data_IF_814035001268
#
_entry.id   IF_814035001268
#
_cell.length_a   1.000
_cell.length_b   1.000
_cell.length_c   1.000
_cell.angle_alpha   90.00
_cell.angle_beta   90.00
_cell.angle_gamma   90.00
#
_symmetry.space_group_name_H-M   'P 1'
#
loop_
_entity.id
_entity.type
_entity.pdbx_description
1 polymer ?
#
# COMPACT_ATOMS: atom_id res chain seq x y z
N UNK A 1 0.96 -2.51 -27.76
CA UNK A 1 -1.06 -2.80 -27.41
C UNK A 1 -1.77 -1.62 -26.77
N UNK A 2 -2.57 -1.31 -27.64
CA UNK A 2 -3.14 -0.22 -27.13
C UNK A 2 -4.34 -0.72 -25.97
N UNK A 3 -4.11 0.47 -25.10
CA UNK A 3 -5.28 0.70 -23.94
C UNK A 3 -6.53 1.18 -24.42
N UNK A 4 -7.82 0.13 -24.42
CA UNK A 4 -9.18 0.77 -24.46
C UNK A 4 -8.82 2.10 -23.31
N UNK A 5 -10.03 3.02 -23.41
CA UNK A 5 -10.49 3.97 -22.18
C UNK A 5 -11.01 3.82 -21.32
N UNK A 6 -11.35 2.45 -21.56
CA UNK A 6 -12.55 1.55 -20.43
C UNK A 6 -11.82 0.79 -19.66
N UNK A 7 -10.77 0.31 -19.42
CA UNK A 7 -10.38 -0.93 -19.27
C UNK A 7 -9.59 0.07 -17.87
N UNK A 8 -9.64 -0.68 -16.96
CA UNK A 8 -9.53 -0.82 -15.60
C UNK A 8 -7.67 -1.02 -15.31
N UNK A 9 -7.30 -0.63 -14.30
CA UNK A 9 -5.96 -1.21 -14.12
C UNK A 9 -6.31 -2.38 -12.99
N UNK A 10 -5.35 -3.19 -12.56
CA UNK A 10 -5.39 -4.55 -11.56
C UNK A 10 -4.44 -3.60 -10.36
N UNK A 11 -4.94 -4.30 -9.29
CA UNK A 11 -4.79 -3.79 -7.93
C UNK A 11 -4.14 -4.86 -7.30
N UNK A 12 -2.86 -5.40 -7.37
CA UNK A 12 -1.82 -6.41 -7.14
C UNK A 12 -1.05 -6.19 -5.83
N UNK A 13 -0.99 -6.90 -4.48
CA UNK A 13 -0.70 -6.97 -3.36
C UNK A 13 0.29 -8.21 -3.21
N UNK A 14 1.13 -7.33 -2.43
CA UNK A 14 2.48 -8.41 -2.10
C UNK A 14 2.48 -8.12 -0.70
N UNK A 15 2.12 -9.18 0.08
CA UNK A 15 2.23 -9.31 1.79
C UNK A 15 3.95 -10.51 2.00
N UNK A 16 4.39 -9.99 3.14
CA UNK A 16 5.39 -10.41 3.89
C UNK A 16 6.50 -9.45 4.28
N UNK A 17 7.31 -9.86 5.08
CA UNK A 17 8.50 -8.98 5.56
C UNK A 17 9.62 -8.98 4.87
N UNK A 18 10.24 -8.32 4.89
CA UNK A 18 11.50 -7.41 4.14
C UNK A 18 12.50 -8.86 4.11
N UNK A 19 13.18 -8.98 3.02
CA UNK A 19 14.00 -10.02 2.98
C UNK A 19 13.53 -11.42 2.15
N UNK A 20 12.56 -11.33 2.33
CA UNK A 20 11.65 -12.54 2.15
C UNK A 20 11.07 -13.30 0.32
N UNK A 21 12.30 -12.16 -0.48
CA UNK A 21 12.20 -12.06 -2.05
C UNK A 21 11.10 -11.10 -2.52
N UNK A 22 10.58 -10.25 -1.71
CA UNK A 22 8.96 -9.62 -1.90
C UNK A 22 9.73 -8.65 -3.30
N UNK A 23 10.89 -8.04 -2.85
CA UNK A 23 11.23 -6.92 -3.43
C UNK A 23 11.41 -7.44 -5.24
N UNK A 24 11.82 -8.66 -4.90
CA UNK A 24 12.86 -9.00 -6.39
C UNK A 24 11.12 -9.71 -7.44
N UNK A 25 10.43 -10.24 -6.54
CA UNK A 25 8.86 -10.65 -6.93
C UNK A 25 8.46 -9.41 -7.49
N UNK A 26 8.21 -8.04 -6.74
CA UNK A 26 7.83 -6.64 -7.27
C UNK A 26 8.46 -6.19 -8.84
N UNK A 27 9.27 -6.28 -8.39
CA UNK A 27 10.27 -5.53 -9.79
C UNK A 27 10.18 -6.79 -10.76
N UNK A 28 10.19 -8.12 -10.71
CA UNK A 28 9.95 -8.78 -12.03
C UNK A 28 8.41 -8.47 -12.46
N UNK A 29 7.65 -8.27 -11.54
CA UNK A 29 5.87 -7.89 -12.07
C UNK A 29 6.31 -6.17 -13.01
N UNK A 30 6.81 -5.67 -12.56
CA UNK A 30 6.51 -4.53 -13.20
C UNK A 30 7.31 -4.57 -14.52
N UNK A 31 8.24 -5.41 -14.50
CA UNK A 31 8.99 -5.12 -15.53
C UNK A 31 8.08 -5.89 -17.13
N UNK A 32 7.72 -7.04 -16.73
CA UNK A 32 6.67 -7.74 -17.33
C UNK A 32 5.48 -6.70 -18.17
N UNK A 33 5.19 -5.93 -16.98
CA UNK A 33 3.68 -5.32 -17.17
C UNK A 33 4.17 -4.47 -17.96
N UNK A 34 5.34 -3.36 -18.17
CA UNK A 34 6.19 -2.50 -19.03
C UNK A 34 6.43 -3.18 -20.28
N UNK A 35 6.71 -4.39 -20.66
CA UNK A 35 6.82 -5.29 -21.63
C UNK A 35 6.03 -5.04 -22.45
N UNK A 36 4.79 -5.33 -21.69
CA UNK A 36 3.26 -5.99 -22.26
C UNK A 36 2.30 -4.50 -22.66
N UNK A 37 3.22 -3.51 -22.14
CA UNK A 37 2.47 -2.29 -22.30
C UNK A 37 1.70 -1.32 -21.95
N UNK A 38 1.65 -2.28 -20.16
CA UNK A 38 0.60 -1.79 -19.27
C UNK A 38 1.00 -0.84 -18.21
N UNK A 39 0.60 0.22 -18.17
CA UNK A 39 1.14 1.02 -17.23
C UNK A 39 0.94 0.63 -15.82
N UNK A 40 1.95 0.38 -14.53
CA UNK A 40 2.05 0.09 -13.80
C UNK A 40 2.80 1.50 -12.51
N UNK A 41 1.97 1.58 -11.37
CA UNK A 41 2.99 2.28 -10.25
C UNK A 41 2.48 1.52 -9.12
N UNK A 42 3.88 1.74 -8.63
CA UNK A 42 4.52 1.02 -7.36
C UNK A 42 4.17 1.73 -5.93
N UNK A 43 3.76 1.70 -4.77
CA UNK A 43 3.57 2.05 -3.92
C UNK A 43 3.86 0.68 -2.88
N UNK A 44 3.59 1.29 -1.42
CA UNK A 44 4.14 0.38 0.02
C UNK A 44 2.91 1.44 1.18
N UNK A 45 2.81 0.21 1.78
CA UNK A 45 2.32 0.91 3.14
C UNK A 45 3.28 0.35 4.33
N UNK A 46 3.43 1.17 5.27
CA UNK A 46 2.45 2.42 5.32
C UNK A 46 3.38 3.93 4.38
N UNK A 47 2.55 4.07 4.04
CA UNK A 47 2.83 5.23 2.95
C UNK A 47 3.88 6.72 3.04
N UNK A 48 4.23 7.71 2.37
CA UNK A 48 4.86 8.63 2.21
C UNK A 48 4.06 9.44 2.59
N UNK A 49 2.69 9.48 2.76
CA UNK A 49 1.61 10.86 2.64
C UNK A 49 1.87 11.48 4.63
N UNK A 50 1.10 12.47 4.71
CA UNK A 50 1.70 12.68 6.30
C UNK A 50 1.05 11.87 7.05
N UNK A 51 -0.43 10.68 7.02
CA UNK A 51 -0.56 9.95 8.35
C UNK A 51 0.58 8.97 7.78
N UNK A 52 1.37 8.04 7.18
CA UNK A 52 1.78 7.08 6.93
C UNK A 52 3.55 7.96 7.86
N UNK A 53 3.79 8.92 7.12
CA UNK A 53 5.17 9.61 7.79
C UNK A 53 5.04 9.69 9.33
N UNK A 54 3.75 9.81 10.14
CA UNK A 54 3.47 9.86 11.53
C UNK A 54 3.74 8.17 12.01
N UNK A 55 3.26 7.34 10.84
CA UNK A 55 4.10 5.93 11.23
C UNK A 55 5.05 5.65 11.60
N UNK A 56 5.93 6.00 10.71
CA UNK A 56 7.31 5.80 10.64
C UNK A 56 8.13 6.36 11.38
N UNK A 57 7.64 7.75 12.08
CA UNK A 57 8.07 8.21 13.60
C UNK A 57 8.13 7.91 14.91
N UNK A 58 7.39 7.19 14.68
CA UNK A 58 6.63 6.05 15.33
C UNK A 58 7.56 4.68 15.98
N UNK A 59 7.89 4.22 14.67
CA UNK A 59 8.57 3.31 14.42
C UNK A 59 9.88 3.29 15.11
N UNK A 60 10.06 5.08 14.23
CA UNK A 60 11.33 4.83 14.64
C UNK A 60 11.65 5.26 15.68
N UNK A 61 10.96 5.28 16.57
CA UNK A 61 10.90 5.77 17.94
C UNK A 61 10.97 7.10 18.59
N UNK A 62 10.46 7.86 17.00
CA UNK A 62 11.23 9.30 17.66
C UNK A 62 9.35 10.68 18.25
N UNK A 63 8.61 9.28 17.91
CA UNK A 63 7.27 9.88 18.67
C UNK A 63 6.99 8.69 19.42
N UNK A 64 6.21 8.73 20.67
CA UNK A 64 5.61 7.31 21.57
C UNK A 64 4.03 7.66 21.31
N UNK A 65 3.61 6.77 20.91
CA UNK A 65 1.96 6.53 21.16
C UNK A 65 1.90 5.08 21.71
N UNK A 66 0.49 5.01 21.83
CA UNK A 66 -0.09 3.59 22.78
C UNK A 66 -0.19 2.77 21.33
N UNK A 67 -0.36 1.67 21.85
CA UNK A 67 -0.45 -0.03 20.32
C UNK A 67 -2.03 0.68 19.86
N UNK A 68 -2.89 1.17 20.39
CA UNK A 68 -4.23 1.36 19.68
C UNK A 68 -4.19 2.38 18.98
N UNK A 69 -3.56 3.42 19.46
CA UNK A 69 -3.17 4.94 17.89
C UNK A 69 -2.62 4.10 17.11
N UNK A 70 -1.42 3.65 17.39
CA UNK A 70 -0.83 2.98 16.17
C UNK A 70 -1.81 1.61 15.10
N UNK A 71 -2.37 1.03 15.54
CA UNK A 71 -3.46 0.12 14.75
C UNK A 71 -4.38 1.61 14.38
N UNK A 72 -4.92 2.43 14.60
CA UNK A 72 -5.74 3.08 14.09
C UNK A 72 -5.17 3.88 12.98
N UNK A 73 -3.60 4.31 12.95
CA UNK A 73 -2.95 4.55 12.08
C UNK A 73 -3.17 3.93 11.18
N UNK A 74 -2.63 2.62 11.17
CA UNK A 74 -2.37 2.10 9.82
C UNK A 74 -3.67 1.61 9.08
N UNK A 75 -4.68 1.87 9.82
CA UNK A 75 -5.85 1.48 9.25
C UNK A 75 -6.51 3.29 8.46
N UNK A 76 -5.97 4.14 8.98
CA UNK A 76 -6.14 5.48 8.63
C UNK A 76 -5.34 5.81 7.14
N UNK A 77 -4.15 5.18 7.54
CA UNK A 77 -3.30 5.40 5.94
C UNK A 77 -3.89 4.67 5.07
N UNK A 78 -3.79 3.33 5.40
CA UNK A 78 -5.16 2.55 4.22
C UNK A 78 -5.93 3.19 3.84
N UNK A 79 -6.62 3.78 4.36
CA UNK A 79 -8.13 4.40 3.43
C UNK A 79 -7.39 5.90 2.62
N UNK A 80 -7.32 6.31 3.45
CA UNK A 80 -6.61 7.43 2.56
C UNK A 80 -5.23 7.15 1.35
N UNK A 81 -4.83 5.90 1.61
CA UNK A 81 -3.92 5.14 0.52
C UNK A 81 -5.02 5.03 -0.35
N UNK A 82 -5.95 4.41 -0.28
CA UNK A 82 -7.18 4.14 -1.42
C UNK A 82 -7.77 4.89 -2.12
N UNK A 83 -8.24 5.64 -1.14
CA UNK A 83 -9.35 6.71 -1.29
C UNK A 83 -9.09 8.04 -1.63
N UNK A 84 -7.72 8.17 -1.30
CA UNK A 84 -7.70 9.68 -1.51
C UNK A 84 -7.81 10.39 -3.27
N UNK A 85 -8.98 11.17 -3.40
CA UNK A 85 -9.29 11.65 -4.65
C UNK A 85 -8.01 12.37 -5.61
N UNK A 86 -6.70 12.89 -5.31
CA UNK A 86 -6.10 12.91 -6.14
C UNK A 86 -4.85 11.99 -5.98
N UNK A 87 -4.12 11.28 -5.42
CA UNK A 87 -3.67 9.90 -6.08
C UNK A 87 -4.20 8.76 -5.12
N UNK A 88 -4.90 8.50 -4.80
CA UNK A 88 -5.30 7.15 -4.26
C UNK A 88 -5.52 6.07 -5.02
N UNK A 89 -5.61 4.87 -4.92
CA UNK A 89 -4.85 3.82 -5.34
C UNK A 89 -6.46 3.72 -6.45
N UNK A 90 -7.66 4.01 -5.98
CA UNK A 90 -8.55 3.35 -7.06
C UNK A 90 -9.09 4.31 -7.87
N UNK A 91 -8.30 5.86 -7.54
CA UNK A 91 -8.61 6.63 -8.87
C UNK A 91 -7.77 6.07 -9.84
N UNK A 92 -6.35 5.79 -9.70
CA UNK A 92 -5.34 5.01 -10.35
C UNK A 92 -5.81 4.09 -11.09
N UNK A 93 -6.35 3.39 -10.60
CA UNK A 93 -6.57 1.65 -11.11
C UNK A 93 -8.24 2.34 -12.06
N UNK A 94 -9.06 3.12 -11.42
CA UNK A 94 -10.30 3.67 -12.80
C UNK A 94 -9.48 4.92 -14.04
N UNK A 95 -8.47 4.90 -14.25
CA UNK A 95 -7.98 5.31 -15.13
C UNK A 95 -7.00 4.63 -15.85
N UNK A 96 -7.16 3.36 -15.53
CA UNK A 96 -6.15 2.59 -16.17
C UNK A 96 -4.74 2.35 -16.04
N UNK A 97 -4.42 2.66 -14.73
CA UNK A 97 -3.06 2.45 -14.15
C UNK A 97 -3.06 1.03 -13.30
N UNK A 98 -2.33 0.20 -13.26
CA UNK A 98 -2.21 -1.09 -12.47
C UNK A 98 -1.64 -0.79 -11.53
N UNK A 99 -1.34 -0.93 -10.15
CA UNK A 99 -1.27 -0.63 -8.77
C UNK A 99 -0.65 -1.96 -8.12
N UNK A 100 0.63 -2.23 -8.02
CA UNK A 100 1.21 -2.98 -7.12
C UNK A 100 1.76 -2.33 -5.75
N UNK A 101 1.23 -3.07 -5.02
CA UNK A 101 1.06 -2.52 -3.22
C UNK A 101 2.06 -3.55 -2.48
N UNK A 102 3.29 -2.92 -1.93
CA UNK A 102 3.74 -3.23 -1.08
C UNK A 102 3.70 -3.29 0.51
N UNK A 103 3.26 -4.32 0.98
CA UNK A 103 2.39 -4.15 2.43
C UNK A 103 3.80 -5.30 3.27
N UNK A 104 4.09 -4.23 4.51
CA UNK A 104 4.94 -4.58 5.47
C UNK A 104 4.26 -6.30 6.12
N UNK A 105 4.32 -7.11 6.44
CA UNK A 105 3.98 -8.34 7.25
C UNK A 105 2.80 -7.60 8.69
N UNK A 106 3.88 -6.49 9.25
CA UNK A 106 3.15 -5.53 10.50
C UNK A 106 2.04 -4.80 10.64
N UNK A 107 1.72 -4.23 9.13
CA UNK A 107 0.54 -4.10 9.11
C UNK A 107 -0.94 -4.82 9.67
N UNK A 108 -0.98 -6.34 9.01
CA UNK A 108 -1.50 -7.29 9.54
C UNK A 108 -1.30 -7.27 11.15
N UNK A 109 -0.47 -7.39 11.82
CA UNK A 109 -0.28 -7.05 13.05
C UNK A 109 -1.31 -5.86 13.14
N UNK A 110 -1.04 -4.62 12.89
CA UNK A 110 -1.55 -3.41 13.66
C UNK A 110 -3.36 -3.57 13.31
N UNK A 111 -3.91 -4.36 12.31
CA UNK A 111 -5.15 -4.84 12.19
C UNK A 111 -5.65 -5.82 13.48
N UNK A 112 -5.27 -6.80 13.28
CA UNK A 112 -5.44 -8.07 14.58
C UNK A 112 -5.04 -7.06 16.01
N UNK A 113 -4.55 -6.03 16.02
CA UNK A 113 -4.86 -5.28 17.54
C UNK A 113 -6.08 -4.88 17.64
N UNK A 114 -6.33 -4.20 16.03
CA UNK A 114 -7.55 -3.15 15.90
C UNK A 114 -9.23 -4.04 16.37
N UNK A 115 -9.33 -5.72 16.16
CA UNK A 115 -10.06 -6.55 16.19
C UNK A 115 -10.00 -6.67 17.61
N UNK A 116 -9.09 -6.98 18.48
CA UNK A 116 -8.97 -7.23 19.71
C UNK A 116 -9.24 -6.35 20.65
N UNK A 117 -9.16 -5.02 20.05
CA UNK A 117 -10.03 -3.78 20.80
C UNK A 117 -12.00 -4.17 21.00
N UNK A 118 -12.18 -4.71 19.56
CA UNK A 118 -12.89 -4.48 19.81
C UNK A 118 -13.97 -5.35 20.11
N UNK A 119 -13.68 -6.50 20.74
CA UNK A 119 -14.38 -7.50 21.98
C UNK A 119 -14.09 -6.66 23.31
#
# INVERSE_FOLDING_TARGET
>A
MQKTTNERGRFIVFEGIDGSGKTTQIQLLKNRLQQEGIECYSTREPTDSPIGSLIHQIMTGRVRSDNKVIAALFVADRLDHLLNPTDGILEKIGSGISVISDRYYFSSYAYHSIDMVHV
#
